data_IF_613526095775
#
_entry.id   IF_613526095775
#
_cell.length_a   1.000
_cell.length_b   1.000
_cell.length_c   1.000
_cell.angle_alpha   90.00
_cell.angle_beta   90.00
_cell.angle_gamma   90.00
#
_symmetry.space_group_name_H-M   'P 1'
#
loop_
_entity.id
_entity.type
_entity.pdbx_description
1 polymer ?
#
# COMPACT_ATOMS: atom_id res chain seq x y z
N UNK A 1 -15.38 11.06 13.36
CA UNK A 1 -13.78 10.71 14.19
C UNK A 1 -14.00 8.75 14.22
N UNK A 2 -15.35 8.41 13.82
CA UNK A 2 -14.97 6.65 13.92
C UNK A 2 -15.06 5.60 12.67
N UNK A 3 -14.32 6.59 11.62
CA UNK A 3 -14.44 6.25 9.98
C UNK A 3 -13.01 5.54 9.71
N UNK A 4 -11.89 5.53 10.61
CA UNK A 4 -10.57 5.19 9.93
C UNK A 4 -10.38 3.71 10.74
N UNK A 5 -11.26 2.57 11.44
CA UNK A 5 -10.96 1.11 11.72
C UNK A 5 -11.66 0.42 11.14
N UNK A 6 -11.36 -0.44 10.91
CA UNK A 6 -12.08 -2.05 10.48
C UNK A 6 -12.96 -2.25 11.85
N UNK A 7 -13.63 -2.84 11.86
CA UNK A 7 -14.09 -3.50 13.36
C UNK A 7 -14.62 -5.20 12.61
N UNK A 8 -13.66 -5.87 13.42
CA UNK A 8 -14.33 -7.05 13.25
C UNK A 8 -14.49 -7.57 14.45
N UNK A 9 -16.38 -8.32 15.14
CA UNK A 9 -16.60 -8.82 15.88
C UNK A 9 -16.69 -10.21 15.74
N UNK A 10 -15.72 -10.25 16.75
CA UNK A 10 -15.50 -12.18 17.46
C UNK A 10 -16.06 -12.46 18.61
N UNK A 11 -16.60 -13.71 19.01
CA UNK A 11 -16.83 -14.33 19.93
C UNK A 11 -16.56 -13.92 21.59
N UNK A 12 -15.06 -13.18 21.34
CA UNK A 12 -14.03 -12.60 22.16
C UNK A 12 -14.27 -11.72 22.21
N UNK A 13 -14.66 -10.65 21.99
CA UNK A 13 -15.04 -9.49 21.68
C UNK A 13 -14.56 -8.95 20.18
N UNK A 14 -14.52 -7.01 20.42
CA UNK A 14 -14.17 -6.60 19.01
C UNK A 14 -12.74 -6.21 19.07
N UNK A 15 -12.43 -6.23 17.83
CA UNK A 15 -10.83 -6.15 16.69
C UNK A 15 -11.13 -4.81 16.42
N UNK A 16 -10.28 -4.09 16.89
CA UNK A 16 -10.32 -2.62 16.00
C UNK A 16 -8.64 -2.70 15.04
N UNK A 17 -8.80 -2.45 13.98
CA UNK A 17 -7.81 -2.14 13.43
C UNK A 17 -7.68 -0.81 12.41
N UNK A 18 -6.28 -0.09 12.81
CA UNK A 18 -6.34 1.33 11.97
C UNK A 18 -6.21 1.13 10.96
N UNK A 19 -6.40 2.11 9.89
CA UNK A 19 -6.20 2.52 8.61
C UNK A 19 -4.38 2.56 8.30
N UNK A 20 -3.58 2.94 9.51
CA UNK A 20 -2.01 3.48 9.58
C UNK A 20 -1.88 2.03 9.81
N UNK A 21 -2.36 0.89 10.41
CA UNK A 21 -1.45 -0.23 10.60
C UNK A 21 -1.46 -1.01 9.34
N UNK A 22 -3.15 -0.81 8.54
CA UNK A 22 -3.03 -1.00 7.23
C UNK A 22 -1.89 -0.31 6.19
N UNK A 23 -2.18 0.75 6.13
CA UNK A 23 -0.95 1.23 5.29
C UNK A 23 0.32 0.45 5.54
N UNK A 24 0.59 0.36 6.66
CA UNK A 24 2.51 0.05 6.80
C UNK A 24 2.69 -1.69 6.27
N UNK A 25 1.11 -2.33 6.47
CA UNK A 25 1.74 -3.45 6.19
C UNK A 25 1.15 -3.58 4.61
N UNK A 26 1.09 -3.01 3.92
CA UNK A 26 0.07 -2.38 2.36
C UNK A 26 2.35 -2.20 2.05
N UNK A 27 2.63 -1.33 2.63
CA UNK A 27 3.79 -1.02 2.51
C UNK A 27 5.17 -1.94 2.32
N UNK A 28 5.04 -2.59 3.16
CA UNK A 28 6.30 -4.38 3.75
C UNK A 28 6.19 -4.81 2.71
N UNK A 29 4.29 -5.63 2.53
CA UNK A 29 4.03 -6.27 1.37
C UNK A 29 4.49 -5.56 -0.14
N UNK A 30 4.80 -4.73 -0.65
CA UNK A 30 4.87 -4.20 -1.17
C UNK A 30 6.71 -3.85 -1.93
N UNK A 31 7.37 -4.03 -0.41
CA UNK A 31 8.71 -3.28 -0.65
C UNK A 31 9.70 -4.81 -0.59
N UNK A 32 8.86 -6.10 -0.52
CA UNK A 32 9.05 -7.69 -0.55
C UNK A 32 8.33 -7.86 -2.00
N UNK A 33 8.17 -7.41 -3.12
CA UNK A 33 8.19 -7.84 -4.18
C UNK A 33 9.41 -7.32 -5.13
N UNK A 34 9.77 -8.55 -5.86
CA UNK A 34 10.85 -8.55 -6.62
C UNK A 34 10.52 -7.90 -7.89
N UNK A 35 11.49 -6.35 -8.25
CA UNK A 35 11.21 -5.84 -9.11
C UNK A 35 10.48 -4.33 -8.75
N UNK A 36 10.06 -3.97 -7.29
CA UNK A 36 9.75 -2.94 -6.77
C UNK A 36 10.93 -2.25 -6.42
N UNK A 37 11.25 -0.99 -6.68
CA UNK A 37 12.48 -0.40 -6.45
C UNK A 37 12.07 1.25 -5.17
N UNK A 38 10.19 0.78 -4.70
CA UNK A 38 9.98 1.33 -3.95
C UNK A 38 8.63 2.20 -4.23
N UNK A 39 8.13 2.93 -2.94
CA UNK A 39 6.28 3.50 -3.58
C UNK A 39 6.95 4.68 -3.85
N UNK A 40 6.02 5.15 -4.97
CA UNK A 40 6.29 6.50 -5.73
C UNK A 40 5.40 7.62 -5.04
N UNK A 41 5.90 8.54 -4.36
CA UNK A 41 5.12 10.01 -3.62
C UNK A 41 4.29 10.34 -4.61
N UNK A 42 3.10 10.63 -3.89
CA UNK A 42 2.41 11.58 -4.92
C UNK A 42 3.62 12.97 -4.35
N UNK A 43 3.31 13.96 -5.59
CA UNK A 43 4.02 15.08 -5.11
C UNK A 43 4.01 15.92 -4.30
N UNK A 44 2.92 15.91 -3.62
CA UNK A 44 2.12 17.03 -2.70
C UNK A 44 3.32 16.09 -1.06
N UNK A 45 3.10 14.56 -0.89
CA UNK A 45 3.92 14.91 0.58
C UNK A 45 5.14 14.91 0.63
N UNK A 46 6.06 15.22 -0.04
CA UNK A 46 7.30 15.55 0.57
C UNK A 46 7.36 17.27 1.49
N UNK A 47 5.88 17.98 0.81
CA UNK A 47 5.69 19.35 1.34
C UNK A 47 5.11 19.42 2.66
N UNK A 48 4.56 17.75 2.78
CA UNK A 48 4.08 17.50 4.27
C UNK A 48 4.74 17.11 5.12
N UNK A 49 5.87 16.71 4.48
CA UNK A 49 7.12 15.86 5.86
C UNK A 49 7.97 17.37 5.97
N UNK A 50 8.22 18.35 5.39
CA UNK A 50 8.55 19.39 5.35
C UNK A 50 7.99 20.29 7.00
N UNK A 51 6.58 19.69 6.88
CA UNK A 51 6.06 20.94 7.54
C UNK A 51 5.85 19.98 8.69
N UNK A 52 5.80 18.82 8.98
CA UNK A 52 6.27 18.24 10.20
C UNK A 52 5.22 17.66 10.45
N UNK A 53 4.38 17.40 9.11
CA UNK A 53 2.80 16.33 9.75
C UNK A 53 3.65 14.78 8.79
N UNK A 54 4.19 14.06 9.84
CA UNK A 54 4.63 12.86 9.12
C UNK A 54 2.87 12.17 8.52
N UNK A 55 3.36 12.15 7.44
CA UNK A 55 2.24 11.44 6.87
C UNK A 55 2.84 9.78 6.64
N UNK A 56 2.30 9.07 7.47
CA UNK A 56 2.63 7.66 7.00
C UNK A 56 2.20 6.58 5.98
N UNK A 57 1.36 7.75 5.07
CA UNK A 57 0.93 6.87 4.16
C UNK A 57 1.92 7.23 3.09
N UNK A 58 2.82 6.90 2.87
CA UNK A 58 3.61 7.14 1.37
C UNK A 58 3.16 6.20 0.49
N UNK A 59 2.62 7.32 -0.86
CA UNK A 59 2.13 6.25 -1.81
C UNK A 59 1.18 4.90 -1.63
N UNK A 60 0.41 5.18 -0.73
CA UNK A 60 -0.60 3.96 -0.34
C UNK A 60 -1.82 4.77 -0.22
N UNK A 61 -3.52 4.51 -0.92
CA UNK A 61 -4.37 5.41 -0.07
C UNK A 61 -4.98 4.02 -0.07
N UNK A 62 -5.61 4.14 0.92
CA UNK A 62 -7.24 3.17 1.51
C UNK A 62 -8.32 4.05 1.31
N UNK A 63 -9.52 3.40 0.74
CA UNK A 63 -10.92 3.68 0.86
C UNK A 63 -11.71 2.53 1.52
N UNK A 64 -12.38 2.90 1.98
CA UNK A 64 -13.72 2.05 2.21
C UNK A 64 -15.27 2.37 1.59
N UNK A 65 -15.73 1.61 0.75
CA UNK A 65 -16.74 1.66 0.06
C UNK A 65 -17.73 0.80 -0.23
N UNK A 66 -18.96 1.28 0.36
CA UNK A 66 -19.73 0.24 0.54
C UNK A 66 -19.51 -0.98 1.22
N UNK A 67 -18.60 -1.27 2.59
CA UNK A 67 -18.26 -2.87 2.62
C UNK A 67 -16.74 -3.23 1.69
N UNK A 68 -16.76 -2.54 1.30
CA UNK A 68 -15.26 -3.36 0.10
C UNK A 68 -14.30 -2.10 0.32
N UNK A 69 -13.26 -2.55 0.87
CA UNK A 69 -11.98 -2.41 1.14
C UNK A 69 -11.26 -1.91 -0.83
N UNK A 70 -11.02 -0.68 -1.14
CA UNK A 70 -10.13 -0.36 -2.34
C UNK A 70 -8.63 0.11 -1.66
N UNK A 71 -7.85 -0.05 -2.01
CA UNK A 71 -6.23 0.23 -1.97
C UNK A 71 -5.55 0.47 -3.32
N UNK A 72 -5.29 1.96 -3.34
CA UNK A 72 -4.92 2.14 -3.97
C UNK A 72 -3.13 2.78 -4.55
N UNK A 73 -2.00 1.84 -4.66
CA UNK A 73 -0.83 1.78 -4.78
C UNK A 73 -0.21 2.50 -6.03
N UNK A 74 1.00 3.26 -5.51
CA UNK A 74 1.84 4.15 -6.57
C UNK A 74 3.14 3.20 -6.05
N UNK A 75 3.46 2.50 -7.56
CA UNK A 75 4.80 2.00 -7.24
C UNK A 75 5.90 2.59 -8.60
N UNK A 76 7.35 2.34 -7.98
CA UNK A 76 8.18 2.43 -9.14
C UNK A 76 9.10 1.12 -9.24
N UNK A 77 8.76 1.00 -10.41
CA UNK A 77 9.31 -0.44 -10.98
C UNK A 77 10.72 -0.24 -11.55
N UNK A 78 11.68 -1.11 -10.98
CA UNK A 78 13.19 -1.67 -11.80
C UNK A 78 12.92 -2.00 -12.90
N UNK A 79 14.32 -1.07 -13.40
CA UNK A 79 14.03 -0.95 -14.84
C UNK A 79 14.59 -2.74 -15.26
N UNK A 80 14.55 -3.37 -16.45
CA UNK A 80 14.61 -4.20 -16.82
C UNK A 80 13.43 -5.69 -16.16
N UNK A 81 12.48 -4.90 -15.79
CA UNK A 81 11.38 -6.32 -15.47
C UNK A 81 10.27 -5.84 -16.42
N UNK A 82 9.62 -7.05 -16.56
CA UNK A 82 7.97 -6.87 -17.11
C UNK A 82 7.05 -6.06 -15.95
N UNK A 83 6.70 -5.00 -16.37
CA UNK A 83 6.17 -4.30 -15.00
C UNK A 83 4.58 -4.68 -15.32
N UNK A 84 3.60 -5.44 -15.95
CA UNK A 84 2.79 -6.00 -15.63
C UNK A 84 2.64 -7.24 -15.03
N UNK A 85 3.85 -8.09 -15.04
CA UNK A 85 4.54 -9.21 -14.39
C UNK A 85 4.12 -8.56 -12.88
N UNK A 86 5.64 -7.74 -12.57
CA UNK A 86 5.88 -7.04 -11.31
C UNK A 86 4.34 -6.06 -10.69
N UNK A 87 3.67 -5.61 -11.53
CA UNK A 87 2.01 -5.28 -11.01
C UNK A 87 1.02 -6.27 -10.92
N UNK A 88 1.07 -7.61 -11.38
CA UNK A 88 0.22 -8.77 -10.99
C UNK A 88 0.88 -8.97 -9.48
N UNK A 89 2.61 -9.20 -9.61
CA UNK A 89 2.97 -9.38 -8.08
C UNK A 89 2.51 -8.70 -6.72
N UNK A 90 3.03 -7.57 -7.24
CA UNK A 90 2.20 -6.50 -6.03
C UNK A 90 1.01 -6.61 -5.68
N UNK A 91 -0.58 -6.87 -6.48
CA UNK A 91 -1.61 -6.91 -6.41
C UNK A 91 -1.89 -7.95 -5.59
N UNK A 92 -1.28 -9.11 -5.88
CA UNK A 92 -1.37 -10.57 -4.62
C UNK A 92 -1.12 -10.40 -3.81
N UNK A 93 -0.05 -9.98 -3.77
CA UNK A 93 0.92 -9.54 -2.46
C UNK A 93 0.39 -8.46 -1.36
N UNK A 94 -0.30 -7.75 -1.63
CA UNK A 94 -1.42 -6.56 -0.92
C UNK A 94 -2.16 -7.78 -0.54
N UNK A 95 -3.11 -8.18 -1.42
CA UNK A 95 -4.11 -8.60 -1.36
C UNK A 95 -4.11 -9.56 -0.44
N UNK A 96 -3.08 -10.58 -0.39
CA UNK A 96 -3.13 -11.85 0.40
C UNK A 96 -2.82 -11.00 1.83
N UNK A 97 -1.83 -9.95 1.77
CA UNK A 97 -1.84 -9.60 2.94
C UNK A 97 -2.69 -8.97 4.15
N UNK A 98 -3.32 -8.45 2.84
CA UNK A 98 -4.62 -7.62 4.08
C UNK A 98 -5.46 -8.71 4.31
N UNK A 99 -5.78 -9.43 3.60
CA UNK A 99 -6.76 -10.15 3.85
C UNK A 99 -6.62 -11.60 4.93
N UNK A 100 -5.06 -11.68 5.13
CA UNK A 100 -4.79 -12.74 6.46
C UNK A 100 -4.73 -11.93 7.44
N UNK A 101 -5.07 -10.30 7.59
CA UNK A 101 -4.77 -9.76 8.77
C UNK A 101 -6.37 -9.24 9.00
N UNK A 102 -7.43 -8.83 7.87
CA UNK A 102 -8.54 -8.37 8.04
C UNK A 102 -9.77 -9.64 7.81
N UNK A 103 -9.15 -10.59 7.46
CA UNK A 103 -10.45 -11.37 6.26
C UNK A 103 -11.21 -10.93 5.82
N UNK A 104 -11.15 -9.73 4.99
CA UNK A 104 -11.29 -8.85 3.90
C UNK A 104 -10.64 -9.02 2.86
N UNK A 105 -11.25 -9.76 1.40
CA UNK A 105 -10.78 -9.29 0.41
C UNK A 105 -10.86 -7.71 -0.23
N UNK A 106 -9.24 -7.06 -0.18
CA UNK A 106 -9.48 -6.29 -0.71
C UNK A 106 -9.50 -6.01 -2.40
N UNK A 107 -9.89 -4.76 -2.99
CA UNK A 107 -9.94 -4.32 -4.71
C UNK A 107 -8.37 -3.51 -4.45
N UNK A 108 -7.67 -4.26 -5.23
CA UNK A 108 -6.05 -3.18 -5.21
C UNK A 108 -5.85 -2.91 -6.73
N UNK A 109 -5.85 -1.87 -6.50
CA UNK A 109 -5.01 -0.73 -7.56
C UNK A 109 -4.00 -0.47 -7.61
N UNK A 110 -2.78 -0.74 -8.72
CA UNK A 110 -1.28 -0.69 -8.63
C UNK A 110 -1.15 0.70 -9.75
N UNK A 111 -0.72 1.72 -9.70
CA UNK A 111 0.05 2.56 -10.58
C UNK A 111 1.14 3.02 -10.69
N UNK A 112 1.73 2.45 -11.49
CA UNK A 112 3.06 2.23 -11.89
C UNK A 112 3.76 3.69 -12.54
N UNK A 113 3.87 5.05 -11.55
CA UNK A 113 4.60 6.24 -11.65
C UNK A 113 5.70 6.29 -12.49
N UNK A 114 6.68 5.25 -12.42
CA UNK A 114 7.93 5.74 -13.34
C UNK A 114 8.91 4.39 -13.32
N UNK A 115 9.93 4.68 -13.59
CA UNK A 115 11.09 3.52 -13.73
C UNK A 115 12.42 3.68 -13.46
N UNK A 116 12.79 2.97 -12.45
CA UNK A 116 14.19 3.28 -11.60
C UNK A 116 15.18 2.67 -12.35
N UNK A 117 16.21 3.66 -12.51
CA UNK A 117 17.42 2.42 -12.86
C UNK A 117 18.24 2.25 -11.93
N UNK A 118 18.76 1.04 -11.62
CA UNK A 118 20.14 0.90 -10.52
C UNK A 118 20.80 2.14 -10.73
N UNK A 119 21.23 2.25 -9.73
CA UNK A 119 22.28 3.61 -9.79
C UNK A 119 23.87 2.72 -9.90
N UNK A 120 24.05 2.53 -11.23
CA UNK A 120 25.69 2.61 -11.40
C UNK A 120 26.56 3.06 -10.41
N UNK A 121 26.95 2.21 -9.61
CA UNK A 121 28.31 2.28 -8.53
C UNK A 121 29.31 2.88 -9.71
N UNK A 122 29.42 4.51 -9.98
CA UNK A 122 30.84 5.05 -10.42
C UNK A 122 31.85 5.40 -8.97
#
# INVERSE_FOLDING_TARGET
MADNYINTETEKGKINISEDVIAVMVGAAITEVEGVDGLANTVGNDILDLIGKKSLAKGVKISFAEEKMVIDVLILVTFGCVITDVAKKVQNAVANAVEAMTGISPMVNVHVSGVSFPKNKQ
#
